data_IF_574597955888
#
_entry.id   IF_574597955888
#
_cell.length_a   1.000
_cell.length_b   1.000
_cell.length_c   1.000
_cell.angle_alpha   90.00
_cell.angle_beta   90.00
_cell.angle_gamma   90.00
#
_symmetry.space_group_name_H-M   'P 1'
#
loop_
_entity.id
_entity.type
_entity.pdbx_description
1 polymer ?
#
# COMPACT_ATOMS: atom_id res chain seq x y z
N UNK A 1 -29.95 -15.03 -39.20
CA UNK A 1 -29.83 -16.19 -39.13
C UNK A 1 -28.54 -16.70 -38.53
N UNK A 2 -27.88 -16.47 -37.29
CA UNK A 2 -26.54 -17.71 -36.89
C UNK A 2 -27.02 -17.22 -35.21
N UNK A 3 -26.83 -18.46 -35.17
CA UNK A 3 -27.70 -18.71 -33.30
C UNK A 3 -25.65 -19.19 -32.49
N UNK A 4 -26.21 -17.72 -31.47
CA UNK A 4 -24.85 -17.89 -30.28
C UNK A 4 -25.40 -19.13 -29.57
N UNK A 5 -25.20 -20.32 -29.74
CA UNK A 5 -24.94 -21.48 -28.71
C UNK A 5 -24.79 -20.61 -27.15
N UNK A 6 -25.45 -20.63 -26.17
CA UNK A 6 -25.41 -20.20 -24.90
C UNK A 6 -24.67 -22.09 -24.49
N UNK A 7 -24.01 -21.65 -23.84
CA UNK A 7 -23.09 -22.77 -23.01
C UNK A 7 -23.92 -23.03 -21.85
N UNK A 8 -24.53 -24.33 -22.17
CA UNK A 8 -25.30 -24.70 -20.36
C UNK A 8 -24.06 -24.99 -19.80
N UNK A 9 -24.37 -24.15 -18.72
CA UNK A 9 -23.57 -24.30 -17.61
C UNK A 9 -24.45 -25.56 -16.79
N UNK A 10 -23.35 -26.83 -16.93
CA UNK A 10 -23.61 -28.11 -16.46
C UNK A 10 -24.40 -27.57 -14.83
N UNK A 11 -25.63 -28.27 -14.59
CA UNK A 11 -25.38 -28.69 -13.17
C UNK A 11 -24.21 -29.65 -12.53
N UNK A 12 -24.01 -29.51 -11.26
CA UNK A 12 -23.16 -30.58 -11.29
C UNK A 12 -24.45 -31.86 -10.61
N UNK A 13 -23.70 -33.15 -11.01
CA UNK A 13 -24.09 -33.84 -10.97
C UNK A 13 -24.46 -34.33 -9.41
N UNK A 14 -25.61 -34.44 -9.40
CA UNK A 14 -26.51 -34.77 -7.58
C UNK A 14 -25.89 -36.26 -7.80
N UNK A 15 -24.71 -36.46 -6.75
CA UNK A 15 -24.68 -37.91 -5.99
C UNK A 15 -25.22 -38.14 -5.40
N UNK A 16 -26.42 -38.88 -5.55
CA UNK A 16 -27.32 -39.67 -4.63
C UNK A 16 -26.79 -39.62 -3.24
N UNK A 17 -26.98 -38.69 -2.41
CA UNK A 17 -27.13 -38.71 -0.87
C UNK A 17 -27.76 -39.85 -0.20
N UNK A 18 -27.00 -40.84 -0.01
CA UNK A 18 -27.15 -41.60 0.77
C UNK A 18 -28.18 -41.20 2.15
N UNK A 19 -29.27 -41.19 2.42
CA UNK A 19 -29.71 -40.62 3.45
C UNK A 19 -29.11 -40.69 4.84
N UNK A 20 -28.32 -39.72 5.05
CA UNK A 20 -27.90 -39.54 6.31
C UNK A 20 -28.78 -39.83 7.57
N UNK A 21 -29.03 -40.36 8.05
CA UNK A 21 -29.50 -40.52 9.66
C UNK A 21 -29.63 -38.68 9.91
N UNK A 22 -30.79 -38.24 10.50
CA UNK A 22 -30.94 -37.19 10.77
C UNK A 22 -30.21 -36.68 11.93
N UNK A 23 -29.63 -36.10 11.87
CA UNK A 23 -29.00 -35.49 12.80
C UNK A 23 -29.59 -35.49 14.18
N UNK A 24 -29.75 -36.47 15.08
CA UNK A 24 -29.74 -36.74 16.45
C UNK A 24 -29.05 -35.34 17.14
N UNK A 25 -30.17 -34.19 17.55
CA UNK A 25 -29.44 -33.05 18.13
C UNK A 25 -28.36 -33.75 18.67
N UNK A 26 -27.58 -33.49 18.55
CA UNK A 26 -25.89 -33.58 19.73
C UNK A 26 -26.21 -32.86 20.77
N UNK A 27 -27.42 -32.01 20.60
CA UNK A 27 -28.23 -31.53 22.21
C UNK A 27 -29.14 -32.55 22.85
N UNK A 28 -28.26 -33.54 23.24
CA UNK A 28 -28.88 -34.20 24.06
C UNK A 28 -28.06 -34.32 25.27
N UNK A 29 -28.41 -33.64 26.30
CA UNK A 29 -27.31 -33.25 27.34
C UNK A 29 -26.35 -33.61 27.65
N UNK A 30 -25.29 -32.98 27.17
CA UNK A 30 -24.10 -32.86 27.60
C UNK A 30 -23.57 -33.67 28.70
N UNK A 31 -22.94 -35.13 28.64
CA UNK A 31 -22.68 -35.73 30.12
C UNK A 31 -22.12 -34.32 31.07
N UNK A 32 -22.57 -34.74 32.55
CA UNK A 32 -21.64 -34.24 33.59
C UNK A 32 -20.41 -34.44 33.60
N UNK A 33 -19.48 -33.17 33.54
CA UNK A 33 -18.27 -33.57 33.80
C UNK A 33 -17.28 -33.03 32.66
N UNK A 34 -18.34 -33.36 31.18
CA UNK A 34 -17.79 -32.91 30.23
C UNK A 34 -16.91 -32.06 29.50
N UNK A 35 -17.58 -30.69 29.87
CA UNK A 35 -17.01 -28.96 29.03
C UNK A 35 -16.00 -29.27 30.42
N UNK A 36 -15.98 -30.10 31.82
CA UNK A 36 -15.04 -29.17 32.82
C UNK A 36 -13.66 -30.33 32.03
N UNK A 37 -13.53 -31.34 31.43
CA UNK A 37 -12.60 -32.12 30.95
C UNK A 37 -12.04 -30.98 30.22
N UNK A 38 -12.88 -31.08 28.91
CA UNK A 38 -12.59 -30.20 27.98
C UNK A 38 -11.73 -29.06 27.83
N UNK A 39 -12.20 -27.97 28.63
CA UNK A 39 -12.57 -26.73 28.97
C UNK A 39 -10.90 -26.08 30.25
N UNK A 40 -11.27 -27.38 31.48
CA UNK A 40 -10.53 -26.92 32.77
C UNK A 40 -9.65 -28.06 32.70
N UNK A 41 -9.51 -29.19 32.08
CA UNK A 41 -8.52 -30.06 32.05
C UNK A 41 -8.88 -31.16 33.37
N UNK A 42 -9.90 -31.04 33.95
CA UNK A 42 -9.99 -31.96 34.46
C UNK A 42 -11.04 -32.96 34.78
N UNK A 43 -10.64 -34.13 35.72
CA UNK A 43 -10.50 -35.50 35.58
C UNK A 43 -12.25 -35.94 34.88
N UNK A 44 -12.38 -36.59 33.73
CA UNK A 44 -13.55 -36.75 33.80
C UNK A 44 -14.52 -38.15 33.74
N UNK A 45 -15.34 -38.27 34.87
CA UNK A 45 -15.85 -39.25 35.33
C UNK A 45 -17.51 -39.19 34.49
N UNK A 46 -18.33 -40.46 34.18
CA UNK A 46 -19.61 -40.04 34.01
C UNK A 46 -20.50 -40.15 34.72
N UNK A 47 -21.52 -39.52 34.87
CA UNK A 47 -22.43 -39.70 36.08
C UNK A 47 -23.23 -40.96 36.18
N UNK A 48 -23.70 -41.62 37.26
CA UNK A 48 -24.67 -42.53 37.53
C UNK A 48 -25.90 -42.47 36.44
N UNK A 49 -25.78 -43.63 35.51
CA UNK A 49 -26.84 -43.56 34.65
C UNK A 49 -26.66 -42.95 33.33
N UNK A 50 -25.32 -42.37 33.12
CA UNK A 50 -24.68 -41.74 31.50
C UNK A 50 -23.98 -43.01 31.09
N UNK A 51 -24.13 -42.82 29.75
CA UNK A 51 -23.19 -43.48 28.95
C UNK A 51 -22.11 -42.74 28.51
N UNK A 52 -20.72 -42.99 28.80
CA UNK A 52 -19.70 -42.57 28.83
C UNK A 52 -19.15 -42.19 27.49
N UNK A 53 -18.71 -41.04 27.41
CA UNK A 53 -18.05 -40.00 26.28
C UNK A 53 -16.93 -41.34 25.63
N UNK A 54 -16.90 -41.44 24.42
CA UNK A 54 -15.70 -42.14 24.04
C UNK A 54 -14.50 -41.31 24.80
N UNK A 55 -13.58 -42.46 24.68
CA UNK A 55 -12.07 -41.71 24.90
C UNK A 55 -11.34 -40.76 24.17
N UNK A 56 -11.50 -41.18 22.49
CA UNK A 56 -10.80 -40.64 21.54
C UNK A 56 -11.61 -39.43 20.83
N UNK A 57 -12.61 -39.14 20.65
CA UNK A 57 -13.37 -38.08 20.48
C UNK A 57 -13.39 -36.97 22.02
N UNK A 58 -13.06 -37.47 23.59
CA UNK A 58 -12.89 -36.86 24.35
C UNK A 58 -11.45 -36.17 24.27
N UNK A 59 -10.30 -36.89 24.01
CA UNK A 59 -9.22 -36.41 23.89
C UNK A 59 -9.30 -35.60 23.02
N UNK A 60 -9.76 -35.85 21.43
CA UNK A 60 -9.13 -35.06 20.53
C UNK A 60 -10.14 -33.60 20.64
N UNK A 61 -11.29 -33.58 21.10
CA UNK A 61 -11.90 -31.89 22.05
C UNK A 61 -11.05 -30.98 22.78
N UNK A 62 -10.71 -32.09 23.37
CA UNK A 62 -9.38 -31.16 24.22
C UNK A 62 -8.19 -30.81 23.93
N UNK A 63 -7.59 -31.60 22.86
CA UNK A 63 -6.54 -31.44 22.32
C UNK A 63 -6.44 -30.05 21.52
N UNK A 64 -7.96 -29.70 20.84
CA UNK A 64 -8.63 -28.85 19.76
C UNK A 64 -8.52 -27.86 20.59
N UNK A 65 -9.17 -27.82 21.98
CA UNK A 65 -9.19 -26.34 22.82
C UNK A 65 -7.70 -26.13 23.19
N UNK A 66 -6.90 -26.82 24.18
CA UNK A 66 -5.77 -26.71 24.13
C UNK A 66 -4.54 -25.97 23.55
N UNK A 67 -4.87 -26.44 21.91
CA UNK A 67 -3.75 -26.11 21.07
C UNK A 67 -4.55 -24.35 20.05
N UNK A 68 -5.79 -24.10 20.75
CA UNK A 68 -6.29 -22.87 19.49
C UNK A 68 -6.45 -21.96 20.73
N UNK A 69 -6.91 -22.06 21.97
CA UNK A 69 -6.97 -20.96 23.15
C UNK A 69 -5.24 -21.00 23.23
N UNK A 70 -5.20 -19.19 24.06
CA UNK A 70 -5.77 -18.23 24.30
C UNK A 70 -6.52 -18.10 22.31
N UNK A 71 -7.86 -16.66 22.86
CA UNK A 71 -8.21 -16.21 21.52
C UNK A 71 -7.53 -15.00 21.25
N UNK A 72 -6.18 -14.94 19.94
CA UNK A 72 -5.14 -14.37 19.95
C UNK A 72 -5.95 -12.88 19.72
N UNK A 73 -6.85 -12.96 18.93
CA UNK A 73 -7.86 -11.36 18.41
C UNK A 73 -8.91 -11.32 18.35
N UNK A 74 -9.53 -10.60 19.14
CA UNK A 74 -11.54 -10.51 18.75
C UNK A 74 -11.52 -8.65 17.60
N UNK A 75 -11.76 -8.97 17.02
CA UNK A 75 -12.42 -7.62 16.02
C UNK A 75 -13.56 -7.22 16.39
N UNK A 76 -14.04 -5.98 16.29
CA UNK A 76 -15.32 -5.50 16.94
C UNK A 76 -15.70 -4.36 16.76
N UNK A 77 -17.08 -4.00 16.36
CA UNK A 77 -17.25 -2.70 16.51
C UNK A 77 -17.21 -1.82 18.35
N UNK A 78 -16.63 -0.68 17.90
CA UNK A 78 -16.57 0.15 19.23
C UNK A 78 -17.69 0.46 20.20
N UNK A 79 -19.15 -0.32 19.70
CA UNK A 79 -20.11 -0.03 20.37
C UNK A 79 -20.57 -1.09 21.35
N UNK A 80 -19.58 -1.83 21.13
CA UNK A 80 -19.81 -3.82 21.90
C UNK A 80 -18.61 -3.06 23.21
N UNK A 81 -17.92 -2.47 22.97
CA UNK A 81 -16.77 -2.21 24.20
C UNK A 81 -17.68 -2.10 25.59
N UNK A 82 -18.20 -1.67 25.78
CA UNK A 82 -19.44 -1.45 27.58
C UNK A 82 -20.13 -2.36 27.55
N UNK A 83 -19.98 -3.28 26.65
CA UNK A 83 -21.05 -4.84 26.56
C UNK A 83 -20.41 -5.88 26.66
N UNK A 84 -19.98 -6.53 25.66
CA UNK A 84 -19.75 -7.89 25.10
C UNK A 84 -18.44 -8.28 25.43
N UNK A 85 -17.83 -6.65 25.07
CA UNK A 85 -16.42 -7.01 25.15
C UNK A 85 -15.39 -6.73 26.75
N UNK A 86 -16.40 -5.96 27.32
CA UNK A 86 -16.50 -5.61 28.92
C UNK A 86 -16.78 -7.40 29.29
N UNK A 87 -18.29 -8.18 29.53
CA UNK A 87 -18.33 -9.25 29.67
C UNK A 87 -17.48 -10.64 29.37
N UNK A 88 -16.98 -10.54 28.01
CA UNK A 88 -16.17 -11.53 27.48
C UNK A 88 -15.02 -11.52 28.34
N UNK A 89 -14.18 -10.45 28.87
CA UNK A 89 -12.77 -10.76 29.75
C UNK A 89 -13.84 -11.08 31.16
N UNK A 90 -14.55 -10.73 31.66
CA UNK A 90 -15.57 -10.84 32.75
C UNK A 90 -15.73 -12.64 32.94
N UNK A 91 -16.22 -12.63 31.98
CA UNK A 91 -16.52 -14.81 31.88
C UNK A 91 -15.48 -15.19 31.69
N UNK A 92 -14.29 -14.98 30.62
CA UNK A 92 -12.89 -15.36 30.54
C UNK A 92 -12.03 -15.31 32.19
N UNK A 93 -12.25 -14.60 33.09
CA UNK A 93 -11.41 -14.40 33.99
C UNK A 93 -12.12 -14.95 35.18
N UNK A 94 -13.63 -15.16 35.38
CA UNK A 94 -14.60 -16.17 36.02
C UNK A 94 -14.24 -17.62 35.53
N UNK A 95 -14.17 -18.14 34.33
CA UNK A 95 -13.88 -19.44 33.87
C UNK A 95 -12.92 -20.05 34.78
N UNK A 96 -11.54 -19.28 33.72
CA UNK A 96 -10.07 -19.64 34.33
C UNK A 96 -9.58 -18.16 35.11
N UNK A 97 -9.86 -19.00 36.50
CA UNK A 97 -9.69 -17.73 37.01
C UNK A 97 -8.01 -18.15 37.69
N UNK A 98 -7.79 -19.90 37.65
CA UNK A 98 -6.18 -19.98 37.69
C UNK A 98 -5.40 -19.93 36.57
N UNK A 99 -5.59 -19.54 35.44
CA UNK A 99 -5.25 -20.01 34.20
C UNK A 99 -5.30 -18.70 33.60
N UNK A 100 -4.14 -17.68 33.90
CA UNK A 100 -4.33 -16.62 32.95
C UNK A 100 -4.00 -16.35 31.73
N UNK A 101 -3.11 -17.61 31.13
CA UNK A 101 -2.58 -17.82 29.82
C UNK A 101 -4.30 -18.49 28.83
N UNK A 102 -4.76 -18.39 29.32
CA UNK A 102 -6.41 -18.31 28.78
C UNK A 102 -7.22 -16.90 28.26
N UNK A 103 -7.22 -15.95 29.18
CA UNK A 103 -7.30 -14.91 28.55
C UNK A 103 -6.92 -14.63 27.25
N UNK A 104 -7.92 -13.24 26.57
CA UNK A 104 -7.69 -12.90 25.47
C UNK A 104 -6.72 -12.33 25.27
N UNK A 105 -5.52 -12.32 24.31
CA UNK A 105 -4.47 -11.59 23.90
C UNK A 105 -4.66 -10.16 22.98
N UNK A 106 -5.64 -9.94 22.69
CA UNK A 106 -5.98 -8.78 22.04
C UNK A 106 -7.24 -8.63 21.43
N UNK A 107 -7.56 -7.60 21.36
CA UNK A 107 -9.05 -6.84 21.23
C UNK A 107 -8.77 -5.85 20.32
N UNK A 108 -9.46 -5.41 18.91
CA UNK A 108 -9.05 -4.79 18.20
C UNK A 108 -10.21 -4.00 18.26
N UNK A 109 -10.78 -2.61 17.68
CA UNK A 109 -12.20 -1.87 17.97
C UNK A 109 -12.43 -0.84 16.86
N UNK A 110 -13.22 -0.93 16.04
CA UNK A 110 -13.16 -0.40 14.80
C UNK A 110 -14.73 0.52 15.06
N UNK A 111 -14.62 2.06 14.50
CA UNK A 111 -15.97 2.67 14.42
C UNK A 111 -16.99 1.70 13.54
N UNK A 112 -18.43 3.18 13.43
CA UNK A 112 -19.02 2.43 12.86
C UNK A 112 -19.01 2.92 11.09
N UNK A 113 -19.32 2.15 9.97
CA UNK A 113 -19.15 2.06 9.06
C UNK A 113 -20.52 3.25 8.64
N UNK A 114 -19.59 4.79 7.83
CA UNK A 114 -20.18 5.28 7.01
C UNK A 114 -21.05 4.75 5.44
N UNK A 115 -21.70 5.03 4.38
CA UNK A 115 -21.73 5.03 2.95
C UNK A 115 -22.27 6.85 2.67
N UNK A 116 -20.89 7.06 1.79
CA UNK A 116 -20.85 8.28 1.39
C UNK A 116 -20.69 9.42 2.22
N UNK A 117 -19.95 9.23 3.45
CA UNK A 117 -19.71 9.94 4.38
C UNK A 117 -21.10 10.44 4.81
N UNK A 118 -22.13 9.56 4.77
CA UNK A 118 -23.46 9.54 5.66
C UNK A 118 -23.70 8.08 6.63
N UNK A 119 -24.21 8.47 7.58
CA UNK A 119 -25.09 7.56 8.25
C UNK A 119 -25.57 6.35 7.49
N UNK A 120 -25.41 5.11 7.46
CA UNK A 120 -26.23 3.86 6.77
C UNK A 120 -27.44 3.92 7.39
N UNK A 121 -28.49 3.97 6.87
CA UNK A 121 -29.67 3.69 7.53
C UNK A 121 -30.83 3.54 6.12
N UNK A 122 -31.84 2.59 6.79
CA UNK A 122 -32.94 1.94 5.50
C UNK A 122 -33.81 3.46 4.69
N UNK A 123 -33.89 4.23 6.08
CA UNK A 123 -34.73 5.29 5.83
C UNK A 123 -34.02 6.32 4.61
N UNK A 124 -33.32 6.20 4.47
CA UNK A 124 -32.12 7.22 3.74
C UNK A 124 -32.40 6.16 2.19
N UNK A 125 -32.44 5.36 2.27
CA UNK A 125 -31.67 4.52 1.15
C UNK A 125 -30.69 4.43 0.36
N UNK A 126 -29.50 4.35 2.19
CA UNK A 126 -28.02 4.02 1.26
C UNK A 126 -27.67 2.66 1.81
N UNK A 127 -28.95 1.91 2.92
CA UNK A 127 -28.49 1.06 3.46
C UNK A 127 -27.69 -0.45 2.11
N UNK A 128 -26.69 -1.07 2.74
CA UNK A 128 -25.93 -1.95 1.03
C UNK A 128 -25.98 -2.93 2.34
N UNK A 129 -26.64 -3.83 1.76
CA UNK A 129 -26.28 -5.24 2.65
C UNK A 129 -25.18 -6.16 1.83
N UNK A 130 -24.61 -7.27 2.54
CA UNK A 130 -23.28 -7.70 1.78
C UNK A 130 -23.26 -8.64 0.64
N UNK A 131 -24.55 -8.87 0.54
CA UNK A 131 -25.08 -9.88 -1.03
C UNK A 131 -24.89 -8.63 -1.84
N UNK A 132 -25.82 -7.75 -1.43
CA UNK A 132 -25.68 -6.44 -2.49
C UNK A 132 -24.95 -6.01 -2.86
N UNK A 133 -23.90 -5.91 -2.23
CA UNK A 133 -22.67 -5.22 -2.61
C UNK A 133 -21.47 -5.93 -3.18
N UNK A 134 -21.65 -7.49 -3.17
CA UNK A 134 -21.16 -8.21 -4.05
C UNK A 134 -21.75 -8.29 -5.23
N UNK A 135 -23.41 -8.54 -5.49
CA UNK A 135 -23.53 -8.50 -6.71
C UNK A 135 -23.08 -7.31 -7.70
N UNK A 136 -23.15 -5.86 -7.12
CA UNK A 136 -23.12 -4.89 -7.88
C UNK A 136 -21.41 -4.50 -8.24
N UNK A 137 -20.89 -5.03 -7.33
CA UNK A 137 -18.98 -4.50 -7.29
C UNK A 137 -18.49 -5.63 -7.50
N UNK A 138 -18.73 -7.23 -7.40
CA UNK A 138 -18.03 -8.21 -7.11
C UNK A 138 -17.47 -8.24 -5.51
N UNK A 139 -16.76 -9.17 -4.97
CA UNK A 139 -16.49 -9.73 -3.44
C UNK A 139 -15.35 -8.61 -2.87
N UNK A 140 -13.70 -8.69 -4.43
CA UNK A 140 -13.33 -8.24 -4.10
C UNK A 140 -12.27 -6.70 -4.25
N UNK A 141 -14.15 -6.10 -5.21
CA UNK A 141 -13.73 -4.47 -5.42
C UNK A 141 -14.85 -3.97 -3.57
N UNK A 142 -15.48 -4.85 -3.39
CA UNK A 142 -16.29 -4.95 -2.12
C UNK A 142 -14.90 -4.55 -1.00
N UNK A 143 -14.44 -5.71 -1.01
CA UNK A 143 -13.02 -5.41 -0.04
C UNK A 143 -12.01 -4.94 0.18
N UNK A 144 -11.37 -4.29 -1.41
CA UNK A 144 -11.16 -3.28 -1.48
C UNK A 144 -11.35 -1.78 -1.01
N UNK A 145 -12.74 -1.32 -1.02
CA UNK A 145 -13.15 -0.18 -0.34
C UNK A 145 -13.65 -0.40 0.87
N UNK A 146 -13.85 -1.73 1.66
CA UNK A 146 -14.13 -1.92 2.94
C UNK A 146 -12.39 -2.02 3.42
N UNK A 147 -11.36 -2.38 2.86
CA UNK A 147 -9.38 -1.88 3.56
C UNK A 147 -9.57 0.06 3.21
N UNK A 148 -9.53 0.19 2.50
CA UNK A 148 -9.83 2.00 2.25
C UNK A 148 -11.04 2.68 3.20
N UNK A 149 -11.65 2.12 4.02
CA UNK A 149 -12.72 2.69 4.59
C UNK A 149 -12.20 3.06 6.06
N UNK A 150 -11.44 3.24 6.68
CA UNK A 150 -10.72 3.14 7.80
C UNK A 150 -10.29 2.46 9.04
N UNK A 151 -9.35 2.76 9.19
CA UNK A 151 -8.17 1.20 10.41
C UNK A 151 -8.20 1.80 12.01
N UNK A 152 -9.51 2.52 12.17
CA UNK A 152 -9.46 2.84 13.42
C UNK A 152 -10.61 2.88 13.98
N UNK A 153 -10.71 3.34 15.33
CA UNK A 153 -11.97 3.54 15.94
C UNK A 153 -12.74 4.93 15.64
N UNK A 154 -12.46 6.06 14.96
CA UNK A 154 -12.98 6.58 14.11
C UNK A 154 -14.01 6.07 13.41
N UNK A 155 -15.14 6.90 12.60
CA UNK A 155 -16.05 5.93 11.73
C UNK A 155 -15.41 5.48 10.58
N UNK A 156 -15.50 4.69 9.79
CA UNK A 156 -15.07 4.10 8.44
C UNK A 156 -16.05 4.21 7.50
N UNK A 157 -15.80 5.12 6.29
CA UNK A 157 -16.62 5.14 5.30
C UNK A 157 -16.15 4.19 3.90
N UNK A 158 -16.85 3.51 3.83
CA UNK A 158 -17.52 2.90 2.45
C UNK A 158 -17.68 4.01 1.46
N UNK A 159 -16.62 4.38 0.73
CA UNK A 159 -16.88 5.22 -0.43
C UNK A 159 -17.39 4.41 -1.97
N UNK A 160 -18.73 4.51 -2.11
CA UNK A 160 -19.12 3.92 -3.61
C UNK A 160 -18.52 4.08 -4.23
N UNK A 161 -17.73 5.62 -4.85
CA UNK A 161 -16.82 5.74 -5.70
C UNK A 161 -15.44 5.02 -6.10
N UNK A 162 -15.26 4.62 -4.63
CA UNK A 162 -13.99 3.92 -4.73
C UNK A 162 -14.44 2.00 -4.94
N UNK A 163 -15.09 1.87 -4.77
CA UNK A 163 -15.34 0.42 -4.99
C UNK A 163 -16.18 0.29 -6.70
N UNK A 164 -16.30 1.43 -7.18
CA UNK A 164 -16.77 1.45 -8.66
C UNK A 164 -14.94 1.61 -9.59
N UNK A 165 -14.36 2.43 -8.76
CA UNK A 165 -13.16 2.53 -9.58
C UNK A 165 -12.27 1.46 -9.13
N UNK A 166 -12.62 0.51 -8.22
CA UNK A 166 -11.67 -0.46 -7.84
C UNK A 166 -11.90 -1.69 -8.75
N UNK A 167 -12.98 -2.05 -9.65
CA UNK A 167 -13.49 -2.90 -10.31
C UNK A 167 -12.19 -2.87 -11.40
N UNK A 168 -12.65 -1.40 -12.13
CA UNK A 168 -12.04 -0.84 -13.62
C UNK A 168 -10.42 -0.73 -13.12
N UNK A 169 -9.50 -0.44 -12.43
CA UNK A 169 -8.78 -0.62 -11.91
C UNK A 169 -7.83 -2.24 -11.88
N UNK A 170 -8.30 -2.82 -10.60
CA UNK A 170 -7.77 -4.86 -11.09
C UNK A 170 -8.38 -4.83 -12.31
N UNK A 171 -9.70 -4.88 -13.56
CA UNK A 171 -9.52 -5.23 -14.50
C UNK A 171 -8.14 -4.83 -15.41
N UNK A 172 -8.04 -3.73 -15.14
CA UNK A 172 -7.03 -2.60 -16.01
C UNK A 172 -5.56 -3.20 -15.97
N UNK A 173 -5.37 -3.82 -14.16
CA UNK A 173 -4.10 -4.16 -13.98
C UNK A 173 -4.07 -5.82 -14.41
N UNK A 174 -4.88 -6.34 -14.18
CA UNK A 174 -4.78 -8.17 -14.79
C UNK A 174 -4.26 -8.00 -16.34
N UNK A 175 -5.07 -7.34 -17.12
CA UNK A 175 -4.70 -7.47 -18.47
C UNK A 175 -3.84 -6.91 -18.76
N UNK A 176 -3.06 -5.57 -18.31
CA UNK A 176 -2.08 -4.98 -18.91
C UNK A 176 -1.14 -6.26 -18.10
N UNK A 177 -0.63 -6.84 -17.03
CA UNK A 177 -0.04 -7.81 -16.16
C UNK A 177 0.20 -8.57 -17.26
N UNK A 178 -1.13 -9.37 -17.98
CA UNK A 178 -0.95 -10.32 -18.80
C UNK A 178 -0.75 -10.27 -20.04
N UNK A 179 -0.47 -8.80 -20.31
CA UNK A 179 -0.26 -8.60 -21.73
C UNK A 179 1.33 -7.96 -21.78
N UNK A 180 1.73 -7.61 -20.52
CA UNK A 180 3.46 -7.11 -20.45
C UNK A 180 4.08 -8.46 -20.48
N UNK A 181 3.57 -9.46 -19.80
CA UNK A 181 4.21 -10.71 -19.66
C UNK A 181 4.35 -11.47 -20.96
N UNK A 182 3.15 -11.40 -21.74
CA UNK A 182 3.18 -12.08 -22.81
C UNK A 182 4.14 -11.51 -24.51
N UNK A 183 4.39 -10.26 -23.78
CA UNK A 183 5.33 -9.38 -24.53
C UNK A 183 4.54 -8.28 -25.98
N UNK A 184 2.77 -8.50 -25.58
CA UNK A 184 1.91 -7.47 -26.30
C UNK A 184 1.75 -6.42 -25.82
N UNK A 185 1.88 -5.89 -24.57
CA UNK A 185 1.45 -4.54 -24.14
C UNK A 185 2.50 -3.86 -25.41
N UNK A 186 1.65 -2.41 -25.30
CA UNK A 186 2.20 -1.41 -26.59
C UNK A 186 3.13 -0.38 -25.95
N UNK A 187 3.32 -0.44 -24.36
CA UNK A 187 4.05 0.35 -23.47
C UNK A 187 4.71 -0.36 -22.50
N UNK A 188 5.17 -1.41 -22.61
CA UNK A 188 5.95 -2.20 -21.84
C UNK A 188 6.67 -3.01 -22.71
N UNK A 189 7.90 -2.33 -23.42
CA UNK A 189 8.57 -3.54 -23.82
C UNK A 189 9.69 -3.88 -22.96
N UNK A 190 9.97 -5.40 -23.51
CA UNK A 190 11.04 -6.22 -22.55
C UNK A 190 12.40 -6.16 -23.31
N UNK A 191 13.51 -5.15 -22.07
CA UNK A 191 14.78 -5.18 -23.45
C UNK A 191 15.22 -7.00 -23.45
N UNK A 192 16.22 -6.81 -24.61
CA UNK A 192 16.78 -8.35 -24.83
C UNK A 192 17.62 -8.59 -23.92
N UNK A 193 17.42 -9.98 -23.47
CA UNK A 193 18.16 -11.04 -22.50
C UNK A 193 19.49 -10.76 -22.63
N UNK A 194 20.44 -10.55 -21.35
CA UNK A 194 21.65 -10.20 -21.58
C UNK A 194 22.17 -8.99 -21.82
N UNK A 195 21.04 -7.98 -22.18
CA UNK A 195 21.54 -6.46 -21.92
C UNK A 195 21.67 -6.00 -20.47
N UNK A 196 22.58 -4.90 -20.56
CA UNK A 196 22.88 -4.37 -19.48
C UNK A 196 22.12 -4.01 -18.34
N UNK A 197 22.21 -3.79 -17.13
CA UNK A 197 21.19 -3.23 -16.47
C UNK A 197 21.27 -1.61 -16.29
N UNK A 198 20.01 -0.93 -16.23
CA UNK A 198 19.70 -0.02 -16.02
C UNK A 198 19.82 0.58 -14.32
N UNK A 199 20.19 2.17 -14.55
CA UNK A 199 19.97 2.69 -12.98
C UNK A 199 18.89 2.52 -12.33
N UNK A 200 17.67 2.51 -13.28
CA UNK A 200 16.28 2.45 -13.06
C UNK A 200 15.58 1.05 -12.47
N UNK A 201 16.29 -0.07 -12.87
CA UNK A 201 16.19 -1.31 -12.60
C UNK A 201 16.71 -1.69 -10.95
N UNK A 202 17.47 -0.73 -10.70
CA UNK A 202 17.90 -1.14 -9.42
C UNK A 202 17.17 -0.32 -8.16
N UNK A 203 17.14 0.95 -8.99
CA UNK A 203 15.81 1.72 -8.10
C UNK A 203 14.34 1.19 -8.00
N UNK A 204 13.55 0.62 -8.94
CA UNK A 204 12.41 -0.14 -8.77
C UNK A 204 12.78 -0.88 -8.26
N UNK A 205 13.67 -2.03 -8.08
CA UNK A 205 13.99 -3.56 -7.11
C UNK A 205 14.08 -2.95 -5.43
N UNK A 206 14.93 -1.65 -5.54
CA UNK A 206 15.15 -0.96 -3.60
C UNK A 206 13.45 -0.66 -3.48
N UNK A 207 12.64 0.23 -4.77
CA UNK A 207 11.68 0.38 -4.02
C UNK A 207 10.54 -0.73 -4.01
N UNK A 208 10.37 -1.60 -4.19
CA UNK A 208 9.91 -2.92 -4.12
C UNK A 208 9.95 -3.14 -2.81
N UNK A 209 10.97 -3.39 -2.40
CA UNK A 209 11.83 -4.28 -1.43
C UNK A 209 10.99 -3.18 0.50
N UNK A 210 11.40 -1.29 0.00
CA UNK A 210 11.00 -0.50 0.60
C UNK A 210 9.08 -0.88 0.37
N UNK A 211 7.80 -1.16 -0.08
CA UNK A 211 7.19 -1.33 -0.19
C UNK A 211 6.70 -2.51 0.44
N UNK A 212 7.43 -3.41 0.27
CA UNK A 212 6.73 -4.55 0.82
C UNK A 212 7.35 -4.68 2.13
N UNK A 213 8.40 -3.83 2.69
CA UNK A 213 8.25 -3.74 4.47
C UNK A 213 7.07 -2.74 4.69
N UNK A 214 6.72 -1.57 4.24
CA UNK A 214 5.63 -0.65 4.48
C UNK A 214 4.06 -1.66 4.81
N UNK A 215 3.73 -2.53 3.41
CA UNK A 215 2.78 -2.75 3.44
C UNK A 215 2.75 -4.10 4.28
N UNK A 216 3.96 -4.51 4.80
CA UNK A 216 3.95 -5.75 6.12
C UNK A 216 3.87 -5.48 7.42
N UNK A 217 4.31 -3.82 7.61
CA UNK A 217 4.20 -3.25 9.03
C UNK A 217 2.26 -3.01 8.69
N UNK A 218 2.01 -2.50 7.70
CA UNK A 218 0.34 -2.19 7.74
C UNK A 218 -0.42 -3.25 8.08
N UNK A 219 -0.31 -4.16 7.62
CA UNK A 219 -1.06 -5.35 8.16
C UNK A 219 -0.59 -5.84 9.48
N UNK A 220 0.70 -5.85 10.08
CA UNK A 220 1.09 -6.40 11.45
C UNK A 220 0.24 -5.25 12.49
N UNK A 221 0.50 -4.47 11.94
CA UNK A 221 -0.11 -3.05 12.54
C UNK A 221 -1.81 -3.05 12.55
N UNK A 222 -2.75 -3.76 11.82
CA UNK A 222 -3.85 -3.36 11.26
C UNK A 222 -4.22 -2.51 11.09
N UNK A 223 -3.55 -2.14 10.09
CA UNK A 223 -3.61 -0.36 9.39
C UNK A 223 -3.83 -0.82 7.55
N UNK A 224 -5.26 -1.29 7.80
CA UNK A 224 -5.55 -2.17 6.22
C UNK A 224 -5.47 -0.65 5.17
N UNK A 225 -6.03 -0.20 5.52
CA UNK A 225 -5.69 1.40 4.34
C UNK A 225 -4.35 1.54 4.51
N UNK A 226 -3.26 1.71 5.07
CA UNK A 226 -2.40 2.62 4.90
C UNK A 226 -1.60 1.01 3.99
N UNK A 227 -2.10 -0.43 4.07
CA UNK A 227 -1.67 -1.52 3.46
C UNK A 227 -1.82 -1.48 2.61
N UNK A 228 -3.62 -1.16 1.97
CA UNK A 228 -3.56 -1.02 0.53
C UNK A 228 -3.15 0.04 0.04
N UNK A 229 -3.16 1.32 0.48
CA UNK A 229 -1.78 2.62 -0.26
C UNK A 229 -0.83 2.05 -0.51
N UNK A 230 0.49 1.24 0.01
CA UNK A 230 1.43 0.50 -0.31
C UNK A 230 1.34 -0.46 -1.39
N UNK A 231 0.51 -1.39 -1.00
CA UNK A 231 0.15 -2.74 -1.68
C UNK A 231 -0.18 -2.11 -3.18
N UNK A 232 -1.47 -1.33 -3.18
CA UNK A 232 -1.62 -1.41 -4.53
C UNK A 232 -1.18 0.62 -5.24
N UNK A 233 -1.63 1.41 -4.68
CA UNK A 233 -1.33 2.69 -5.39
C UNK A 233 0.29 3.00 -5.19
N UNK A 234 0.99 2.11 -4.27
CA UNK A 234 2.31 2.61 -4.29
C UNK A 234 3.30 1.95 -4.89
N UNK A 235 2.92 0.16 -5.43
CA UNK A 235 3.30 -0.54 -6.44
C UNK A 235 3.08 -0.10 -7.82
N UNK A 236 2.12 0.22 -7.82
CA UNK A 236 1.47 0.94 -9.27
C UNK A 236 2.30 2.36 -9.91
N UNK A 237 2.20 2.75 -8.61
CA UNK A 237 3.21 4.51 -9.32
C UNK A 237 5.14 3.61 -9.34
N UNK A 238 5.39 3.17 -8.53
CA UNK A 238 6.70 2.79 -8.74
C UNK A 238 6.85 2.09 -10.03
N UNK A 239 5.89 1.42 -10.38
CA UNK A 239 6.05 0.28 -11.74
C UNK A 239 5.79 1.39 -12.54
N UNK A 240 4.99 2.31 -13.09
CA UNK A 240 4.18 3.30 -13.62
C UNK A 240 6.07 4.58 -14.27
N UNK A 241 6.37 4.82 -12.83
CA UNK A 241 7.55 5.61 -12.99
C UNK A 241 8.99 4.58 -13.67
N UNK A 242 9.21 3.24 -13.35
CA UNK A 242 9.78 2.52 -14.37
C UNK A 242 9.46 2.44 -15.44
N UNK A 243 8.50 1.71 -15.52
CA UNK A 243 7.63 1.85 -17.03
C UNK A 243 8.30 3.32 -17.99
N UNK A 244 7.80 4.46 -17.86
CA UNK A 244 8.12 5.70 -18.33
C UNK A 244 9.47 5.95 -18.59
N UNK A 245 10.10 5.65 -17.47
CA UNK A 245 12.06 5.48 -17.53
C UNK A 245 12.54 4.84 -18.70
N UNK A 246 12.21 3.78 -18.69
CA UNK A 246 12.47 2.68 -19.42
C UNK A 246 12.10 2.51 -20.67
N UNK A 247 11.20 3.87 -21.42
CA UNK A 247 10.54 3.95 -23.00
C UNK A 247 11.86 3.23 -24.23
N UNK A 248 13.06 3.82 -24.05
CA UNK A 248 14.22 3.65 -25.09
C UNK A 248 14.54 2.27 -24.71
N UNK A 249 15.45 1.93 -23.43
CA UNK A 249 15.91 0.25 -23.51
C UNK A 249 15.20 -0.41 -22.86
N UNK A 250 13.96 -0.49 -22.75
CA UNK A 250 13.01 -1.85 -22.41
C UNK A 250 13.08 -1.63 -20.75
N UNK A 251 12.01 -2.67 -20.46
CA UNK A 251 11.68 -3.17 -18.88
C UNK A 251 12.89 -4.53 -19.14
N UNK A 252 13.30 -4.91 -17.73
CA UNK A 252 13.68 -6.16 -17.63
C UNK A 252 13.06 -6.60 -17.43
N UNK A 253 12.60 -7.84 -17.27
CA UNK A 253 11.51 -9.08 -17.66
C UNK A 253 11.90 -9.66 -16.73
N UNK A 254 12.38 -10.40 -15.69
CA UNK A 254 12.23 -10.62 -14.25
C UNK A 254 11.73 -9.89 -13.31
N UNK A 255 12.73 -8.89 -13.68
CA UNK A 255 12.00 -8.02 -12.41
C UNK A 255 10.15 -7.21 -12.52
N UNK A 256 9.76 -7.23 -14.07
CA UNK A 256 8.56 -6.94 -14.36
C UNK A 256 7.87 -7.90 -13.91
N UNK A 257 8.38 -9.52 -14.24
CA UNK A 257 7.88 -10.68 -14.09
C UNK A 257 7.32 -10.55 -11.75
N UNK A 258 8.98 -10.22 -11.34
CA UNK A 258 8.96 -10.11 -10.02
C UNK A 258 7.52 -9.45 -9.40
N UNK A 259 7.60 -8.29 -10.11
CA UNK A 259 6.83 -6.98 -9.72
C UNK A 259 5.23 -7.49 -9.60
N UNK A 260 4.73 -8.45 -11.17
CA UNK A 260 3.61 -9.10 -10.88
C UNK A 260 3.11 -9.86 -9.83
N UNK A 261 4.23 -10.48 -9.63
CA UNK A 261 4.08 -11.67 -8.44
C UNK A 261 3.86 -10.83 -6.99
N UNK A 262 4.59 -9.85 -6.71
CA UNK A 262 4.47 -9.56 -5.18
C UNK A 262 3.28 -8.52 -5.49
N UNK A 263 2.86 -7.76 -6.60
CA UNK A 263 1.60 -7.27 -6.52
C UNK A 263 0.69 -8.08 -5.77
N UNK A 264 0.40 -9.41 -6.72
CA UNK A 264 -0.64 -10.33 -6.32
C UNK A 264 -0.78 -10.75 -4.80
N UNK A 265 0.95 -10.99 -4.57
CA UNK A 265 0.46 -11.62 -3.19
C UNK A 265 0.54 -10.33 -2.07
N UNK A 266 0.96 -9.36 -1.92
CA UNK A 266 1.03 -8.00 -1.21
C UNK A 266 -0.67 -7.76 -1.12
N UNK A 267 -1.64 -7.99 -2.24
CA UNK A 267 -2.77 -7.82 -2.49
C UNK A 267 -3.76 -9.39 -2.21
N UNK A 268 -3.13 -10.33 -1.69
CA UNK A 268 -4.37 -11.79 -1.37
C UNK A 268 -5.10 -11.43 -0.11
N UNK A 269 -4.66 -10.81 0.89
CA UNK A 269 -5.57 -10.70 1.63
C UNK A 269 -6.72 -9.49 1.62
N UNK A 270 -6.58 -8.84 0.58
CA UNK A 270 -7.67 -7.53 0.48
C UNK A 270 -8.51 -8.31 -1.08
N UNK A 271 -8.08 -8.49 -1.96
CA UNK A 271 -7.83 -9.25 -3.40
C UNK A 271 -8.12 -10.41 -3.60
N UNK A 272 -8.80 -11.57 -2.79
CA UNK A 272 -7.73 -12.81 -2.87
C UNK A 272 -8.26 -13.51 -4.14
N UNK A 273 -9.71 -13.11 -5.31
CA UNK A 273 -9.58 -13.93 -6.10
C UNK A 273 -8.85 -13.31 -7.26
N UNK A 274 -8.94 -11.76 -7.43
CA UNK A 274 -7.59 -11.30 -8.32
C UNK A 274 -6.64 -11.80 -8.48
N UNK A 275 -5.68 -11.59 -7.22
CA UNK A 275 -4.62 -12.19 -6.86
C UNK A 275 -4.58 -13.83 -7.45
N UNK A 276 -5.42 -14.96 -7.00
CA UNK A 276 -5.14 -16.09 -7.46
C UNK A 276 -5.14 -15.91 -8.89
N UNK A 277 -5.81 -15.09 -9.96
CA UNK A 277 -6.14 -15.04 -10.84
C UNK A 277 -4.66 -14.61 -11.93
N UNK A 278 -3.92 -13.46 -10.95
CA UNK A 278 -2.61 -12.97 -11.62
C UNK A 278 -1.65 -14.53 -11.13
N UNK A 279 -1.94 -15.31 -10.10
CA UNK A 279 -0.96 -16.40 -10.02
C UNK A 279 -1.06 -17.54 -10.45
N UNK A 280 -2.38 -17.86 -10.94
CA UNK A 280 -2.26 -19.09 -12.03
C UNK A 280 -2.36 -18.76 -13.07
N UNK A 281 -3.24 -17.63 -13.70
CA UNK A 281 -3.59 -17.47 -15.14
C UNK A 281 -2.84 -16.81 -15.67
N UNK A 282 -2.16 -15.62 -15.20
CA UNK A 282 -1.09 -14.58 -15.72
C UNK A 282 0.60 -15.42 -14.84
N UNK A 283 1.02 -15.69 -14.46
CA UNK A 283 2.00 -16.17 -14.05
C UNK A 283 2.47 -17.51 -13.97
N UNK A 284 1.59 -18.43 -13.88
CA UNK A 284 1.26 -20.02 -14.29
C UNK A 284 1.92 -20.81 -12.88
N UNK A 285 1.96 -20.22 -11.72
CA UNK A 285 2.41 -20.30 -10.62
C UNK A 285 1.34 -21.67 -10.31
N UNK A 286 1.93 -23.26 -9.78
CA UNK A 286 1.13 -23.83 -9.13
C UNK A 286 0.78 -23.81 -7.61
N UNK A 287 -0.40 -24.22 -6.92
CA UNK A 287 -0.88 -24.31 -6.42
C UNK A 287 -1.58 -22.66 -5.64
N UNK A 288 -2.37 -22.48 -4.73
CA UNK A 288 -3.12 -20.77 -4.42
C UNK A 288 -2.46 -20.10 -4.07
N UNK A 289 -1.96 -18.62 -4.47
CA UNK A 289 -2.04 -17.72 -3.62
C UNK A 289 -1.72 -17.17 -2.64
N UNK A 290 -3.08 -17.66 -1.74
CA UNK A 290 -2.96 -18.14 -0.24
C UNK A 290 -2.32 -18.78 0.86
N UNK A 291 -1.77 -19.83 -0.32
CA UNK A 291 -0.28 -20.63 1.11
C UNK A 291 0.69 -20.28 -0.16
N UNK A 292 1.02 -19.10 -0.86
CA UNK A 292 2.11 -19.13 -0.66
C UNK A 292 3.29 -18.11 0.13
N UNK A 293 4.14 -18.44 0.37
CA UNK A 293 4.94 -17.56 1.20
C UNK A 293 4.88 -16.15 1.20
N UNK A 294 4.83 -15.07 1.95
CA UNK A 294 4.76 -13.45 1.87
C UNK A 294 6.10 -12.91 0.92
N UNK A 295 5.95 -12.39 0.71
CA UNK A 295 7.15 -11.33 -0.65
C UNK A 295 8.07 -11.02 0.65
N UNK A 296 9.62 -10.64 0.90
CA UNK A 296 10.43 -10.53 1.65
C UNK A 296 11.60 -9.82 0.71
N UNK A 297 11.80 -8.70 1.41
CA UNK A 297 13.61 -8.13 0.31
C UNK A 297 14.42 -8.63 0.23
N UNK A 298 14.57 -8.75 -1.05
CA UNK A 298 15.44 -8.81 -1.76
C UNK A 298 16.70 -8.49 -1.28
N UNK A 299 17.05 -7.39 -0.90
CA UNK A 299 18.22 -6.73 -0.35
C UNK A 299 18.09 -5.73 0.56
N UNK A 300 18.84 -5.03 1.54
CA UNK A 300 18.61 -4.18 2.44
C UNK A 300 18.38 -2.91 1.36
N UNK A 301 17.21 -2.02 1.95
CA UNK A 301 16.94 -0.71 1.05
C UNK A 301 18.38 0.31 1.57
N UNK A 302 18.75 0.74 0.00
CA UNK A 302 19.46 1.47 -0.30
C UNK A 302 19.03 2.51 -0.35
N UNK A 303 19.24 3.99 1.00
CA UNK A 303 18.63 5.19 1.30
C UNK A 303 19.13 5.94 0.23
N UNK A 304 20.54 5.59 -0.86
CA UNK A 304 21.04 6.39 -1.85
C UNK A 304 20.17 6.64 -2.81
N UNK A 305 19.90 5.39 -3.57
CA UNK A 305 19.65 5.01 -4.36
C UNK A 305 18.03 5.63 -3.96
N UNK A 306 17.31 5.71 -3.42
CA UNK A 306 15.75 6.11 -2.53
C UNK A 306 15.70 7.82 -3.15
N UNK A 307 17.21 8.51 -2.32
CA UNK A 307 17.06 9.92 -2.13
C UNK A 307 17.60 10.38 -3.56
N UNK A 308 18.15 9.35 -4.64
CA UNK A 308 18.69 9.79 -5.78
C UNK A 308 17.45 9.75 -7.06
N UNK A 309 16.46 8.48 -6.57
CA UNK A 309 15.08 8.30 -7.57
C UNK A 309 14.39 9.63 -7.43
N UNK A 310 14.02 9.76 -5.79
CA UNK A 310 13.25 11.17 -5.83
C UNK A 310 13.64 12.60 -5.99
N UNK A 311 15.18 13.01 -5.98
CA UNK A 311 15.73 14.06 -7.22
C UNK A 311 15.18 13.97 -8.64
N UNK A 312 15.58 12.70 -9.22
CA UNK A 312 15.62 12.78 -10.15
C UNK A 312 13.95 12.74 -11.19
N UNK A 313 13.26 12.38 -10.29
CA UNK A 313 11.62 12.15 -10.74
C UNK A 313 11.36 13.53 -11.06
N UNK A 314 11.48 14.35 -9.40
CA UNK A 314 11.27 15.86 -9.37
C UNK A 314 11.98 17.08 -10.65
N UNK A 315 12.89 16.56 -10.53
CA UNK A 315 13.81 16.72 -11.60
C UNK A 315 13.29 16.73 -13.27
N UNK A 316 12.55 15.31 -13.27
CA UNK A 316 11.79 15.18 -14.50
C UNK A 316 10.44 15.56 -14.72
N UNK A 317 9.67 15.82 -13.64
CA UNK A 317 8.58 16.67 -13.68
C UNK A 317 8.79 18.09 -13.57
N UNK A 318 9.67 18.75 -13.06
CA UNK A 318 10.43 20.18 -13.55
C UNK A 318 10.42 20.30 -15.02
N UNK A 319 11.29 19.39 -15.51
CA UNK A 319 11.16 19.84 -17.28
C UNK A 319 10.01 18.99 -17.80
N UNK A 320 9.34 18.71 -17.68
CA UNK A 320 7.74 18.24 -18.02
C UNK A 320 6.91 19.47 -17.97
N UNK A 321 6.73 20.08 -16.93
CA UNK A 321 6.19 21.62 -16.95
C UNK A 321 6.59 22.29 -17.38
N UNK A 322 8.26 23.18 -17.64
CA UNK A 322 8.83 23.59 -18.40
C UNK A 322 8.57 23.50 -19.85
N UNK A 323 8.16 22.52 -20.64
CA UNK A 323 8.04 22.06 -21.84
C UNK A 323 6.15 22.23 -22.12
N UNK A 324 5.72 21.98 -21.23
CA UNK A 324 4.10 21.90 -21.47
C UNK A 324 4.03 23.33 -20.87
N UNK A 325 4.42 24.47 -20.16
CA UNK A 325 4.27 25.87 -20.15
C UNK A 325 4.93 26.89 -21.23
N UNK A 326 6.10 25.97 -22.20
CA UNK A 326 6.63 26.57 -23.41
C UNK A 326 5.35 26.39 -24.68
N UNK A 327 4.60 25.10 -24.18
CA UNK A 327 3.68 24.73 -25.47
C UNK A 327 2.28 26.08 -25.29
N UNK A 328 2.04 25.66 -23.87
CA UNK A 328 0.74 26.53 -23.60
C UNK A 328 1.00 28.27 -23.77
N UNK A 329 2.39 28.74 -23.84
CA UNK A 329 2.73 29.90 -24.74
C UNK A 329 2.48 30.20 -26.10
N UNK A 330 3.52 28.89 -26.72
CA UNK A 330 3.07 28.79 -28.01
C UNK A 330 2.15 28.95 -28.61
N UNK A 331 1.01 28.29 -27.86
CA UNK A 331 -0.49 28.02 -28.25
C UNK A 331 -0.96 29.57 -27.89
N UNK A 332 -1.39 30.16 -27.29
CA UNK A 332 -1.79 31.23 -26.68
C UNK A 332 -1.43 32.97 -27.79
N UNK A 333 -0.04 32.37 -28.24
CA UNK A 333 0.51 33.63 -29.34
C UNK A 333 0.01 33.25 -30.99
N UNK A 334 -0.82 32.63 -31.00
CA UNK A 334 -1.58 32.22 -31.72
C UNK A 334 -2.69 32.53 -32.08
N UNK A 335 -3.49 32.98 -31.33
CA UNK A 335 -4.71 33.14 -31.32
C UNK A 335 -5.79 32.43 -32.07
N UNK A 336 -7.24 33.10 -31.01
CA UNK A 336 -8.69 32.63 -31.34
C UNK A 336 -8.64 32.88 -33.70
N UNK A 337 -8.01 31.74 -33.76
CA UNK A 337 -8.92 32.00 -35.20
C UNK A 337 -7.08 31.26 -36.04
N UNK A 338 -6.06 30.90 -35.48
CA UNK A 338 -5.24 30.38 -35.84
C UNK A 338 -4.44 31.07 -37.72
N UNK A 339 -4.74 32.54 -37.18
CA UNK A 339 -3.55 33.56 -37.83
C UNK A 339 -2.82 33.82 -36.57
N UNK A 340 -1.54 34.11 -37.12
CA UNK A 340 -0.41 34.46 -36.03
C UNK A 340 -0.67 35.88 -35.82
N UNK A 341 -1.07 36.73 -34.90
CA UNK A 341 -0.54 38.25 -34.42
C UNK A 341 0.83 38.73 -35.37
N UNK A 342 0.93 39.51 -36.35
CA UNK A 342 1.90 40.02 -36.57
C UNK A 342 3.31 38.78 -36.78
N UNK A 343 3.28 38.58 -38.76
CA UNK A 343 3.98 38.12 -39.56
C UNK A 343 5.10 37.57 -38.94
N UNK A 344 4.91 37.18 -37.47
CA UNK A 344 5.92 36.65 -36.81
C UNK A 344 5.88 34.92 -36.61
N UNK A 345 7.19 34.22 -37.33
CA UNK A 345 7.47 32.82 -37.38
C UNK A 345 6.77 32.10 -35.94
N UNK A 346 6.21 30.68 -36.29
CA UNK A 346 5.94 30.16 -35.23
C UNK A 346 7.15 29.86 -34.18
N UNK A 347 6.98 30.26 -32.45
CA UNK A 347 8.34 29.79 -32.05
C UNK A 347 8.91 28.76 -32.21
N UNK A 348 9.49 28.28 -32.37
CA UNK A 348 10.67 26.69 -33.33
C UNK A 348 10.46 26.12 -31.75
N UNK A 349 10.05 24.91 -31.87
CA UNK A 349 9.96 23.63 -30.88
C UNK A 349 11.29 23.67 -30.17
N UNK A 350 11.76 23.97 -28.36
CA UNK A 350 12.66 23.54 -27.89
C UNK A 350 13.37 22.11 -28.50
N UNK A 351 14.34 21.66 -28.64
CA UNK A 351 15.20 20.87 -29.28
C UNK A 351 16.54 20.34 -28.29
N UNK A 352 16.72 21.05 -27.26
CA UNK A 352 17.89 20.99 -26.42
C UNK A 352 17.47 21.67 -25.15
N UNK A 353 17.55 21.09 -23.94
CA UNK A 353 17.53 21.41 -22.36
C UNK A 353 19.17 21.23 -21.95
N UNK A 354 19.41 22.99 -21.26
CA UNK A 354 20.70 22.90 -20.51
C UNK A 354 20.34 22.70 -18.78
N UNK A 355 20.54 21.62 -18.21
CA UNK A 355 20.82 21.40 -16.82
C UNK A 355 22.11 22.09 -16.50
N UNK A 356 21.99 22.78 -15.29
CA UNK A 356 22.92 23.10 -14.22
C UNK A 356 23.05 22.65 -13.27
N UNK A 357 23.51 22.09 -12.73
CA UNK A 357 23.97 21.37 -11.60
C UNK A 357 24.72 22.23 -10.74
N UNK A 358 24.31 22.76 -9.12
CA UNK A 358 25.63 23.81 -8.80
C UNK A 358 26.00 22.53 -7.59
N UNK A 359 27.35 22.62 -7.90
CA UNK A 359 28.81 21.80 -7.34
C UNK A 359 28.25 22.41 -5.50
N UNK A 360 28.29 23.58 -5.04
CA UNK A 360 27.91 24.07 -4.30
C UNK A 360 26.94 24.72 -3.82
N UNK A 361 26.17 25.19 -2.94
CA UNK A 361 25.35 26.22 -2.16
C UNK A 361 25.66 27.40 -2.91
N UNK A 362 25.78 28.35 -3.30
CA UNK A 362 25.62 29.34 -3.14
C UNK A 362 26.16 30.55 -1.96
N UNK A 363 26.91 31.30 -1.23
CA UNK A 363 27.30 31.73 -0.02
C UNK A 363 26.39 31.44 0.87
N UNK A 364 24.93 32.42 0.51
CA UNK A 364 24.34 32.70 1.29
C UNK A 364 23.32 31.90 1.85
N UNK A 365 23.20 30.75 0.97
CA UNK A 365 22.49 29.81 1.08
C UNK A 365 23.33 28.89 2.08
N UNK A 366 24.81 28.42 2.08
CA UNK A 366 25.48 27.56 3.09
C UNK A 366 25.41 28.30 4.63
N UNK A 367 25.20 29.84 4.36
CA UNK A 367 25.79 30.63 5.36
C UNK A 367 24.21 30.20 6.30
N UNK A 368 22.68 30.42 5.54
CA UNK A 368 21.32 30.11 6.26
C UNK A 368 21.71 28.82 6.67
N UNK A 369 22.27 27.66 5.87
CA UNK A 369 22.89 26.09 6.33
C UNK A 369 23.37 25.97 7.93
N UNK A 370 24.45 26.53 8.10
CA UNK A 370 25.24 27.05 9.10
C UNK A 370 24.31 27.39 10.22
N UNK A 371 23.40 28.18 9.90
CA UNK A 371 22.78 28.83 10.82
C UNK A 371 21.16 28.03 11.56
N UNK A 372 20.86 27.05 10.42
CA UNK A 372 19.64 25.76 10.78
C UNK A 372 20.61 25.39 11.87
N UNK A 373 21.58 24.57 11.36
CA UNK A 373 22.38 23.69 12.00
C UNK A 373 22.29 23.67 13.25
N UNK A 374 23.02 25.12 13.30
CA UNK A 374 23.75 25.33 14.98
C UNK A 374 22.40 25.74 15.50
N UNK A 375 20.97 26.08 15.15
CA UNK A 375 19.91 25.56 15.98
C UNK A 375 19.09 24.87 16.25
N UNK A 376 19.42 23.61 15.65
CA UNK A 376 18.81 22.53 15.20
C UNK A 376 18.96 21.99 16.87
N UNK A 377 17.93 21.48 17.76
CA UNK A 377 17.83 20.41 18.90
C UNK A 377 17.59 19.28 18.74
N UNK A 378 18.75 18.53 18.92
CA UNK A 378 18.15 17.10 19.08
C UNK A 378 17.40 16.41 19.49
N UNK A 379 17.14 16.87 20.58
CA UNK A 379 15.80 15.99 21.58
C UNK A 379 14.21 16.49 20.99
N UNK A 380 14.11 17.65 20.41
CA UNK A 380 12.96 18.15 19.95
C UNK A 380 12.84 17.40 18.16
N UNK A 381 14.07 16.92 17.63
CA UNK A 381 14.61 16.79 15.96
C UNK A 381 13.96 18.14 15.16
N UNK A 382 14.42 18.99 15.81
CA UNK A 382 13.38 20.80 14.88
C UNK A 382 14.63 21.57 15.56
N UNK A 383 14.35 22.56 14.22
CA UNK A 383 15.26 24.13 14.34
C UNK A 383 14.54 24.87 15.03
N UNK A 384 15.02 24.91 15.80
CA UNK A 384 14.74 26.31 16.72
C UNK A 384 13.93 27.72 16.11
N UNK A 385 12.81 28.37 16.50
CA UNK A 385 12.37 29.37 15.71
C UNK A 385 13.17 30.75 16.11
N UNK A 386 14.20 30.81 16.76
CA UNK A 386 15.00 32.05 17.31
C UNK A 386 16.03 31.86 15.64
N UNK A 387 16.67 30.80 15.02
CA UNK A 387 17.56 31.21 14.39
C UNK A 387 16.54 32.28 12.73
N UNK A 388 15.51 32.86 12.82
CA UNK A 388 14.62 33.61 12.01
C UNK A 388 15.32 35.42 12.41
N UNK A 389 15.38 34.71 13.79
CA UNK A 389 16.33 36.44 14.07
C UNK A 389 17.95 36.68 13.97
N UNK A 390 18.70 35.11 13.32
CA UNK A 390 19.83 34.92 13.52
C UNK A 390 20.16 35.39 12.13
N UNK A 391 19.34 34.76 11.47
CA UNK A 391 19.78 35.20 10.05
C UNK A 391 19.08 36.73 9.24
N UNK A 392 18.01 37.43 9.84
CA UNK A 392 17.81 38.55 9.47
C UNK A 392 18.89 39.50 10.13
N UNK A 393 19.40 38.86 10.93
CA UNK A 393 20.83 39.62 11.77
C UNK A 393 22.13 39.77 10.83
N UNK A 394 22.42 38.61 10.31
CA UNK A 394 23.18 38.37 9.67
C UNK A 394 23.60 39.30 8.17
N UNK A 395 24.92 39.82 8.68
CA UNK A 395 25.39 40.64 7.54
C UNK A 395 25.55 40.03 6.34
N UNK A 396 26.78 38.73 6.41
CA UNK A 396 26.86 38.29 5.15
C UNK A 396 25.87 37.88 4.76
N UNK A 397 24.94 37.42 4.94
CA UNK A 397 23.65 36.93 4.09
C UNK A 397 22.86 38.54 3.75
N UNK A 398 22.80 39.66 4.22
CA UNK A 398 22.16 40.55 3.29
C UNK A 398 22.85 41.51 2.73
N UNK A 399 24.57 41.18 2.73
CA UNK A 399 25.56 41.44 1.78
C UNK A 399 24.91 40.75 0.14
N UNK A 400 24.76 39.48 0.21
CA UNK A 400 24.90 38.65 -0.82
C UNK A 400 23.34 37.99 -1.61
N UNK A 401 22.44 38.71 -0.61
CA UNK A 401 21.00 38.41 -0.86
C UNK A 401 19.88 39.50 0.01
N UNK A 402 19.30 40.80 -0.35
CA UNK A 402 18.55 41.72 0.32
C UNK A 402 17.00 41.04 0.28
N UNK A 403 17.10 40.19 -0.86
CA UNK A 403 15.13 39.57 -0.79
C UNK A 403 14.70 38.59 0.44
N UNK A 404 13.70 38.16 0.46
CA UNK A 404 13.07 37.51 1.05
C UNK A 404 13.12 35.74 0.92
N UNK A 405 14.10 35.46 -0.03
CA UNK A 405 14.86 34.31 -0.56
C UNK A 405 15.51 33.48 0.79
N UNK A 406 16.20 34.11 1.62
CA UNK A 406 17.02 33.46 2.88
C UNK A 406 15.80 33.12 4.18
N UNK A 407 14.63 33.42 3.99
CA UNK A 407 14.21 33.16 4.92
C UNK A 407 12.78 31.88 4.49
N UNK A 408 12.68 32.40 3.35
CA UNK A 408 11.38 31.13 2.34
C UNK A 408 12.86 29.92 2.23
N UNK A 409 14.12 30.16 1.93
CA UNK A 409 14.83 28.99 1.78
C UNK A 409 14.85 27.78 3.22
N UNK A 410 14.80 29.40 4.29
CA UNK A 410 14.79 28.82 6.23
C UNK A 410 13.71 27.99 6.30
N UNK A 411 13.33 28.68 5.83
CA UNK A 411 11.21 28.16 5.99
C UNK A 411 11.43 26.64 5.52
N UNK A 412 12.13 26.22 4.15
CA UNK A 412 11.48 25.21 3.66
C UNK A 412 12.66 23.87 4.53
N UNK A 413 13.81 24.76 4.47
CA UNK A 413 14.84 23.37 5.09
C UNK A 413 14.25 22.99 6.44
N UNK A 414 13.92 23.86 7.63
CA UNK A 414 13.01 24.00 8.62
C UNK A 414 12.50 22.89 8.64
N UNK A 415 11.18 22.49 7.54
CA UNK A 415 10.01 21.75 7.25
C UNK A 415 11.14 19.88 6.87
N UNK A 416 12.42 20.43 5.95
CA UNK A 416 12.87 18.95 5.38
C UNK A 416 13.50 18.25 6.91
N UNK A 417 13.48 19.02 7.35
CA UNK A 417 14.57 18.61 8.79
C UNK A 417 13.88 18.15 9.99
N UNK A 418 12.47 18.22 10.17
CA UNK A 418 11.50 17.60 10.75
C UNK A 418 10.91 16.34 10.28
N UNK A 419 11.65 15.83 9.00
CA UNK A 419 11.62 14.46 8.80
C UNK A 419 13.12 13.86 7.98
N UNK A 420 13.54 14.43 7.57
CA UNK A 420 15.23 14.26 7.64
C UNK A 420 16.07 14.28 8.44
N UNK A 421 15.80 14.97 10.31
CA UNK A 421 17.01 15.26 11.10
C UNK A 421 17.70 16.65 10.22
N UNK A 422 19.23 15.96 11.25
CA UNK A 422 20.53 17.12 10.87
C UNK A 422 20.72 16.72 9.62
N UNK A 423 20.72 15.58 9.06
CA UNK A 423 20.62 15.24 7.53
C UNK A 423 20.39 15.96 6.52
N UNK A 424 18.87 16.59 6.45
CA UNK A 424 18.20 17.45 5.71
C UNK A 424 19.45 18.98 5.38
N UNK A 425 19.95 19.24 6.47
CA UNK A 425 20.41 20.43 6.78
C UNK A 425 22.48 20.15 6.33
N UNK A 426 22.48 19.20 5.76
CA UNK A 426 23.56 18.77 5.15
C UNK A 426 24.34 20.15 3.85
N UNK A 427 25.52 20.26 3.76
CA UNK A 427 25.94 21.54 2.80
C UNK A 427 26.20 20.52 1.73
N UNK A 428 26.10 19.18 1.38
CA UNK A 428 26.50 18.32 0.20
C UNK A 428 25.37 17.34 0.56
N UNK A 429 25.29 16.65 -0.71
CA UNK A 429 24.17 15.66 -0.87
C UNK A 429 24.85 14.44 -0.70
N UNK A 430 24.15 13.28 -0.35
CA UNK A 430 24.82 12.10 -0.03
C UNK A 430 24.83 11.47 -1.43
N UNK A 431 24.16 11.82 -2.48
CA UNK A 431 24.93 11.26 -3.75
C UNK A 431 25.17 12.21 -4.70
N UNK A 432 25.85 11.96 -5.86
CA UNK A 432 26.77 12.54 -7.00
C UNK A 432 25.32 12.89 -8.14
N UNK A 433 24.66 14.22 -7.67
CA UNK A 433 23.78 14.84 -8.54
C UNK A 433 24.22 14.62 -10.50
N UNK A 434 25.29 15.20 -10.44
CA UNK A 434 25.72 15.61 -11.75
C UNK A 434 25.90 14.31 -12.52
N UNK A 435 26.46 12.70 -11.89
CA UNK A 435 26.74 11.40 -11.89
C UNK A 435 25.09 10.70 -12.30
N UNK A 436 24.34 10.67 -11.51
CA UNK A 436 23.33 10.19 -11.56
C UNK A 436 22.77 10.94 -12.34
N UNK A 437 22.32 12.06 -12.98
CA UNK A 437 21.79 12.87 -14.22
C UNK A 437 22.17 12.36 -15.43
N UNK A 438 23.94 11.61 -15.47
CA UNK A 438 24.81 11.26 -16.42
C UNK A 438 24.69 9.76 -16.70
N UNK A 439 23.87 9.23 -15.78
CA UNK A 439 23.94 8.11 -15.52
C UNK A 439 22.22 7.37 -16.40
N UNK A 440 21.53 8.09 -16.56
CA UNK A 440 19.76 7.96 -16.63
C UNK A 440 19.56 8.68 -17.56
N UNK A 441 19.74 9.31 -18.58
CA UNK A 441 19.44 10.35 -19.47
C UNK A 441 19.85 10.97 -20.75
N UNK A 442 21.33 10.17 -21.51
CA UNK A 442 21.79 9.73 -22.58
C UNK A 442 21.95 11.69 -22.37
N UNK A 443 22.12 12.35 -21.59
CA UNK A 443 22.33 13.77 -21.56
C UNK A 443 24.39 14.14 -21.73
N UNK A 444 24.12 14.52 -22.91
CA UNK A 444 25.66 14.81 -23.35
C UNK A 444 26.00 16.33 -22.88
N UNK A 445 26.90 16.19 -21.89
CA UNK A 445 27.43 17.30 -20.94
C UNK A 445 29.25 17.97 -21.47
N UNK A 446 28.90 19.27 -21.54
CA UNK A 446 29.72 20.28 -21.95
C UNK A 446 30.47 20.41 -20.91
N UNK A 447 31.77 20.49 -20.31
CA UNK A 447 32.93 20.26 -18.92
C UNK A 447 32.65 21.87 -18.76
#
# INVERSE_FOLDING_TARGET
ARAVQRGRLRRPLAVPRAAAPAPRSLLGATPVGFWDHVLLGKPYEPAAGEAPVPAAPLASMRREFEFWYPVDMRVSGKDLIPNHLTMSLYNHAAVWQDDPAKYPRSIFCNGHVQVDAEKMSKSKGNFIGLLQACEKWCADATRFACADAGDGILNANFDTTIADRSILSLTAELEWARAALAGSAKDASMRPAGAAATWLDAWFANEMNRLVLAVTEGFASMRFRDALKHAWYGMQEARDRYRSGCVESGLDAELTRRWVEWQALLMVPITPHWSEEVWSAVLGREGCAVRAAWPTPTAPIDAGVSAAGAYLFKVSSVIATAMANHEKKAAKAKGKGGKPADGGAAAPKPNQARLYVARKFPRWKERVLELLRSHFDADSGAVSEAVRAAISGCDEIKACNKGKQPMQFAAMMMEEAKHGGLSALALSMHFDEATDLRGDTGIRTWG
#
